data_IF_371999767004
#
_entry.id   IF_371999767004
#
_cell.length_a   1.000
_cell.length_b   1.000
_cell.length_c   1.000
_cell.angle_alpha   90.00
_cell.angle_beta   90.00
_cell.angle_gamma   90.00
#
_symmetry.space_group_name_H-M   'P 1'
#
loop_
_entity.id
_entity.type
_entity.pdbx_description
1 polymer ?
#
# COMPACT_ATOMS: atom_id res chain seq x y z
N UNK A 1 -5.54 8.13 34.82
CA UNK A 1 -4.96 6.89 34.88
C UNK A 1 -3.63 7.51 34.38
N UNK A 2 -2.31 6.89 35.35
CA UNK A 2 -1.22 6.69 34.71
C UNK A 2 -0.53 6.03 32.95
N UNK A 3 -0.33 6.63 31.95
CA UNK A 3 -0.37 6.25 30.87
C UNK A 3 1.24 6.27 30.85
N UNK A 4 2.37 5.77 30.29
CA UNK A 4 3.41 6.11 29.33
C UNK A 4 3.88 7.22 28.55
N UNK A 5 2.73 7.86 28.46
CA UNK A 5 2.54 9.12 27.12
C UNK A 5 1.57 10.51 27.60
N UNK A 6 1.86 11.57 27.09
CA UNK A 6 0.86 12.75 27.03
C UNK A 6 -0.42 11.83 26.51
N UNK A 7 -1.02 12.84 27.21
CA UNK A 7 -2.61 12.25 26.60
C UNK A 7 -2.89 13.26 25.42
N UNK A 8 -2.08 14.06 24.84
CA UNK A 8 -2.22 14.62 23.83
C UNK A 8 -2.19 14.20 22.35
N UNK A 9 -1.18 12.91 22.60
CA UNK A 9 -0.32 12.32 21.58
C UNK A 9 -1.49 11.04 21.41
N UNK A 10 -1.52 10.69 22.36
CA UNK A 10 -2.85 9.65 22.19
C UNK A 10 -4.11 10.04 21.51
N UNK A 11 -4.45 11.58 21.53
CA UNK A 11 -5.72 12.06 21.00
C UNK A 11 -5.17 12.50 19.30
N UNK A 12 -3.88 12.68 19.21
CA UNK A 12 -3.58 13.00 17.77
C UNK A 12 -3.79 11.61 16.84
N UNK A 13 -3.88 10.36 17.52
CA UNK A 13 -4.02 8.67 16.68
C UNK A 13 -5.02 8.70 16.92
N UNK A 14 -6.06 8.76 17.71
CA UNK A 14 -7.28 8.83 17.81
C UNK A 14 -7.64 9.82 16.62
N UNK A 15 -7.94 10.84 16.46
CA UNK A 15 -8.39 11.65 15.81
C UNK A 15 -7.57 11.84 14.22
N UNK A 16 -6.52 11.15 14.03
CA UNK A 16 -5.79 10.66 12.80
C UNK A 16 -5.01 11.86 12.55
N UNK A 17 -4.28 12.47 13.40
CA UNK A 17 -3.58 13.96 13.51
C UNK A 17 -2.35 13.98 13.36
N UNK A 18 -1.55 12.62 13.86
CA UNK A 18 -0.28 12.15 13.78
C UNK A 18 0.22 12.50 12.56
N UNK A 19 1.68 12.63 12.56
CA UNK A 19 2.33 12.51 11.35
C UNK A 19 3.43 11.23 11.26
N UNK A 20 3.95 10.50 12.32
CA UNK A 20 4.49 9.83 12.79
C UNK A 20 3.94 8.70 13.85
N UNK A 21 2.85 7.82 13.22
CA UNK A 21 1.88 7.47 14.09
C UNK A 21 3.00 6.03 14.99
N UNK A 22 4.35 6.18 14.14
CA UNK A 22 5.50 4.98 14.75
C UNK A 22 6.07 5.56 16.39
N UNK A 23 5.85 6.42 16.10
CA UNK A 23 6.55 7.08 17.44
C UNK A 23 5.58 6.99 18.33
N UNK A 24 4.39 6.51 18.71
CA UNK A 24 3.47 6.19 19.51
C UNK A 24 3.36 5.18 19.77
N UNK A 25 2.89 4.44 18.58
CA UNK A 25 2.33 2.72 18.16
C UNK A 25 3.52 2.15 18.06
N UNK A 26 3.44 0.56 18.46
CA UNK A 26 4.66 -0.53 18.22
C UNK A 26 5.05 -0.51 19.84
N UNK A 27 6.31 -0.89 19.40
CA UNK A 27 7.26 -1.38 20.24
C UNK A 27 8.06 -0.45 20.60
N UNK A 28 8.69 0.34 21.71
CA UNK A 28 9.42 1.12 22.30
C UNK A 28 10.48 1.13 23.50
N UNK A 29 11.47 0.94 23.60
CA UNK A 29 12.48 1.01 24.97
C UNK A 29 12.26 2.21 25.28
N UNK A 30 11.54 2.45 27.00
CA UNK A 30 11.53 3.32 27.74
C UNK A 30 12.08 3.20 28.90
N UNK A 31 12.48 3.84 29.74
CA UNK A 31 12.23 4.04 31.11
C UNK A 31 10.78 4.62 31.96
N UNK A 32 10.41 4.28 33.01
CA UNK A 32 9.08 4.62 33.00
C UNK A 32 8.89 4.30 34.62
N UNK A 33 8.46 4.90 35.47
CA UNK A 33 8.97 4.83 37.22
C UNK A 33 9.83 4.53 38.06
N UNK A 34 11.56 4.55 36.85
CA UNK A 34 12.55 4.35 37.37
C UNK A 34 13.15 2.96 37.07
N UNK A 35 12.42 2.00 36.50
CA UNK A 35 12.63 0.66 35.88
C UNK A 35 12.48 0.80 34.01
N UNK A 36 13.51 0.59 33.22
CA UNK A 36 13.91 0.89 31.95
C UNK A 36 12.39 -0.81 31.81
N UNK A 37 12.22 -0.36 30.38
CA UNK A 37 11.58 -1.62 29.67
C UNK A 37 11.54 -1.26 28.19
N UNK A 38 10.21 -2.22 27.75
CA UNK A 38 9.47 -1.97 26.79
C UNK A 38 8.40 -2.14 26.75
N UNK A 39 7.73 -0.75 26.01
CA UNK A 39 6.48 -0.50 26.31
C UNK A 39 5.70 -0.75 24.78
N UNK A 40 4.66 -1.43 24.92
CA UNK A 40 3.87 -1.87 23.38
C UNK A 40 2.46 -1.16 23.42
N UNK A 41 2.46 -0.21 22.25
CA UNK A 41 1.00 0.39 22.26
C UNK A 41 0.30 -0.04 20.53
N UNK A 42 -1.02 0.01 20.81
CA UNK A 42 -1.99 -0.55 19.41
C UNK A 42 -3.32 0.58 19.96
N UNK A 43 -3.51 0.77 18.70
CA UNK A 43 -4.77 1.86 18.91
C UNK A 43 -5.37 0.68 17.56
N UNK A 44 -6.85 0.11 18.47
CA UNK A 44 -7.24 -0.92 17.76
C UNK A 44 -9.24 -0.67 18.30
N UNK A 45 -9.36 0.31 17.35
CA UNK A 45 -10.91 0.68 17.62
C UNK A 45 -11.99 0.10 17.85
N UNK A 46 -12.08 -1.00 17.41
CA UNK A 46 -13.34 -1.72 17.42
C UNK A 46 -13.44 -2.84 18.17
N UNK A 47 -11.72 -3.18 18.93
CA UNK A 47 -11.30 -4.20 19.91
C UNK A 47 -12.05 -4.11 20.88
N UNK A 48 -12.56 -5.24 21.87
CA UNK A 48 -13.07 -4.84 23.16
C UNK A 48 -11.82 -4.98 24.18
N UNK A 49 -10.79 -6.28 24.03
CA UNK A 49 -9.26 -6.11 24.55
C UNK A 49 -8.05 -6.51 23.88
N UNK A 50 -6.98 -6.44 24.18
CA UNK A 50 -6.03 -6.11 23.19
C UNK A 50 -4.80 -7.58 24.25
N UNK A 51 -4.18 -8.05 23.20
CA UNK A 51 -3.23 -9.05 23.76
C UNK A 51 -1.74 -8.88 22.68
N UNK A 52 -0.36 -9.18 23.66
CA UNK A 52 0.49 -9.07 22.84
C UNK A 52 0.53 -10.14 23.40
N UNK A 53 1.13 -11.12 21.94
CA UNK A 53 1.68 -12.60 21.90
C UNK A 53 3.24 -12.85 21.65
N UNK A 54 4.20 -13.03 22.44
CA UNK A 54 5.38 -13.41 22.49
C UNK A 54 5.82 -14.11 20.82
N UNK A 55 6.52 -13.87 20.12
CA UNK A 55 6.74 -14.86 19.27
C UNK A 55 8.47 -15.79 19.17
N UNK A 56 8.92 -16.43 18.80
CA UNK A 56 9.92 -17.39 18.77
C UNK A 56 10.24 -18.34 17.85
N UNK A 57 10.92 -17.43 16.38
CA UNK A 57 11.04 -17.58 15.33
C UNK A 57 8.78 -17.66 15.10
N UNK A 58 8.28 -19.07 14.27
CA UNK A 58 7.13 -19.08 14.08
C UNK A 58 6.15 -19.55 15.03
N UNK A 59 6.98 -19.79 16.28
CA UNK A 59 5.81 -20.02 17.24
C UNK A 59 5.81 -19.19 18.16
N UNK A 60 4.22 -19.37 19.09
CA UNK A 60 3.41 -18.46 20.15
C UNK A 60 3.99 -18.59 20.98
N UNK A 61 4.29 -17.89 22.16
CA UNK A 61 4.85 -17.71 23.38
C UNK A 61 4.20 -17.30 24.01
N UNK A 62 4.34 -16.69 25.44
CA UNK A 62 3.71 -16.19 26.57
C UNK A 62 2.74 -14.97 25.96
N UNK A 63 1.55 -14.83 26.38
CA UNK A 63 0.71 -13.76 25.96
C UNK A 63 0.33 -13.13 27.18
N UNK A 64 0.40 -11.70 26.57
CA UNK A 64 0.18 -10.52 28.18
C UNK A 64 -0.74 -9.36 27.45
N UNK A 65 -1.61 -9.31 28.39
CA UNK A 65 -3.34 -9.06 28.40
C UNK A 65 -2.54 -7.35 28.32
N UNK A 66 -3.05 -6.40 27.64
CA UNK A 66 -2.79 -4.85 27.30
C UNK A 66 -4.07 -4.37 28.18
N UNK A 67 -3.50 -2.88 29.09
CA UNK A 67 -4.49 -2.33 29.46
C UNK A 67 -5.33 -1.11 28.27
N UNK A 68 -6.63 -1.17 28.37
CA UNK A 68 -7.15 -0.29 27.68
C UNK A 68 -7.08 1.17 28.47
N UNK A 69 -6.71 2.15 28.11
CA UNK A 69 -6.01 4.00 28.49
C UNK A 69 -7.51 4.85 27.86
N UNK A 70 -8.06 4.39 26.62
CA UNK A 70 -9.07 5.30 26.38
C UNK A 70 -9.85 4.21 25.59
N UNK A 71 -11.06 4.37 25.52
CA UNK A 71 -12.46 3.66 24.85
C UNK A 71 -12.03 3.72 23.79
N UNK A 72 -11.59 4.70 23.29
CA UNK A 72 -11.56 4.67 21.45
C UNK A 72 -10.62 3.68 21.31
N UNK A 73 -10.31 2.75 22.29
CA UNK A 73 -9.58 1.44 21.11
C UNK A 73 -8.21 1.63 21.28
N UNK A 74 -7.53 2.31 22.41
CA UNK A 74 -6.27 2.67 22.58
C UNK A 74 -5.90 1.63 24.03
N UNK A 75 -4.97 0.84 23.73
CA UNK A 75 -4.20 -0.14 24.56
C UNK A 75 -2.55 -0.09 24.50
N UNK A 76 -2.14 -0.18 26.17
CA UNK A 76 -0.47 0.13 26.43
C UNK A 76 -0.77 -1.40 26.83
N UNK A 77 0.98 -1.81 26.93
CA UNK A 77 1.45 -2.78 27.90
C UNK A 77 2.91 -2.62 28.09
N UNK A 78 3.23 -2.24 29.55
CA UNK A 78 4.68 -2.26 29.49
C UNK A 78 5.10 -3.24 30.72
N UNK A 79 6.73 -3.99 29.92
CA UNK A 79 6.76 -5.17 30.24
C UNK A 79 8.43 -4.69 31.15
N UNK A 80 8.43 -4.66 32.43
CA UNK A 80 9.45 -3.90 33.16
C UNK A 80 10.65 -5.01 32.36
N UNK A 81 12.15 -4.95 32.72
CA UNK A 81 13.22 -4.92 32.81
C UNK A 81 13.86 -5.87 31.45
N UNK A 82 12.74 -5.73 30.39
CA UNK A 82 13.11 -6.19 28.38
C UNK A 82 13.58 -5.28 28.36
N UNK A 83 15.26 -5.38 27.90
CA UNK A 83 16.37 -4.66 27.05
C UNK A 83 15.58 -4.36 26.09
N UNK A 84 15.66 -5.43 24.95
CA UNK A 84 15.59 -4.89 23.49
C UNK A 84 13.51 -5.12 23.49
N UNK A 85 13.27 -4.42 21.85
CA UNK A 85 12.07 -4.97 20.92
C UNK A 85 12.20 -6.54 21.20
N UNK A 86 11.28 -7.39 20.74
CA UNK A 86 11.61 -8.40 20.32
C UNK A 86 10.12 -8.72 19.42
N UNK A 87 10.12 -9.70 18.64
CA UNK A 87 9.11 -10.28 17.78
C UNK A 87 7.58 -10.48 18.58
N UNK A 88 6.60 -9.57 18.04
CA UNK A 88 5.18 -10.33 18.82
C UNK A 88 4.34 -10.25 17.72
N UNK A 89 3.35 -10.47 17.94
CA UNK A 89 1.75 -10.29 17.32
C UNK A 89 0.85 -9.79 18.21
N UNK A 90 -0.06 -9.08 17.71
CA UNK A 90 -1.30 -8.72 18.43
C UNK A 90 -2.58 -9.55 18.49
N UNK A 91 -2.83 -9.92 19.30
CA UNK A 91 -4.58 -10.57 19.34
C UNK A 91 -5.42 -9.46 19.62
N UNK A 92 -6.04 -9.26 19.10
CA UNK A 92 -7.89 -8.51 19.14
C UNK A 92 -9.18 -9.20 19.51
N UNK A 93 -9.52 -9.24 20.37
CA UNK A 93 -10.95 -9.86 20.83
C UNK A 93 -12.33 -8.64 20.66
N UNK A 94 -12.69 -8.93 19.47
CA UNK A 94 -14.21 -8.05 19.29
C UNK A 94 -14.86 -8.49 20.21
N UNK A 95 -16.38 -7.69 20.18
CA UNK A 95 -17.62 -7.66 20.89
C UNK A 95 -18.50 -8.85 20.90
N UNK A 96 -18.61 -9.59 19.72
CA UNK A 96 -18.98 -10.74 19.51
C UNK A 96 -17.96 -11.77 19.61
N UNK A 97 -17.11 -11.65 20.67
CA UNK A 97 -16.08 -13.58 21.25
C UNK A 97 -14.94 -13.29 20.29
N UNK A 98 -15.28 -12.93 18.86
CA UNK A 98 -14.28 -12.98 17.55
C UNK A 98 -12.66 -12.90 17.95
N UNK A 99 -11.53 -13.50 18.07
CA UNK A 99 -10.72 -13.03 18.28
C UNK A 99 -9.43 -13.73 17.10
N UNK A 100 -8.67 -12.29 16.58
CA UNK A 100 -8.01 -12.44 15.37
C UNK A 100 -6.39 -11.94 16.19
N UNK A 101 -5.18 -13.29 15.38
CA UNK A 101 -4.05 -12.91 15.91
C UNK A 101 -3.27 -12.12 14.28
N UNK A 102 -2.56 -11.13 14.74
CA UNK A 102 -1.76 -10.44 13.32
C UNK A 102 -0.92 -10.01 13.61
N UNK A 103 -0.09 -9.21 13.18
CA UNK A 103 1.24 -8.92 13.00
C UNK A 103 1.29 -7.35 13.14
N UNK A 104 1.47 -6.61 13.97
CA UNK A 104 1.80 -5.14 14.08
C UNK A 104 2.35 -4.06 12.75
N UNK A 105 1.64 -4.04 12.30
CA UNK A 105 2.33 -3.19 11.17
C UNK A 105 3.22 -1.75 12.01
N UNK A 106 2.88 -1.39 13.01
CA UNK A 106 3.50 -0.34 13.58
C UNK A 106 4.89 -0.84 14.08
N UNK A 107 5.24 -2.18 13.69
CA UNK A 107 6.69 -2.89 14.83
C UNK A 107 7.49 -3.09 13.16
N UNK A 108 7.42 -2.25 11.91
CA UNK A 108 8.01 -2.51 10.49
C UNK A 108 9.10 -1.25 10.61
N UNK A 109 9.97 -1.32 10.00
CA UNK A 109 11.17 -0.04 10.03
C UNK A 109 10.40 0.05 8.54
N UNK A 110 11.12 1.71 8.23
CA UNK A 110 10.50 2.34 6.78
C UNK A 110 11.53 1.26 5.73
N UNK A 111 10.62 1.07 4.69
CA UNK A 111 11.19 0.39 3.32
C UNK A 111 12.01 1.24 2.44
N UNK A 112 11.35 2.28 2.36
CA UNK A 112 12.49 3.51 1.31
C UNK A 112 13.75 3.21 2.12
N UNK A 113 14.97 3.19 1.28
CA UNK A 113 16.22 4.18 2.00
C UNK A 113 16.04 5.58 2.05
N UNK A 114 17.19 5.85 2.63
CA UNK A 114 17.58 7.52 2.30
C UNK A 114 17.98 8.05 1.04
N UNK A 115 18.59 7.00 0.24
CA UNK A 115 19.49 7.34 -1.11
C UNK A 115 18.11 7.31 -2.08
N UNK A 116 16.69 6.57 -1.96
CA UNK A 116 16.15 6.52 -2.76
C UNK A 116 15.14 8.08 -2.76
N UNK A 117 14.65 8.07 -1.33
CA UNK A 117 14.01 9.46 -0.81
C UNK A 117 15.11 10.74 -1.79
N UNK A 118 16.64 10.75 -1.47
CA UNK A 118 17.24 11.73 -2.02
C UNK A 118 17.48 11.90 -3.49
N UNK A 119 17.58 10.50 -4.37
CA UNK A 119 17.03 10.64 -5.67
C UNK A 119 15.54 11.37 -5.93
N UNK A 120 14.85 11.17 -5.26
CA UNK A 120 13.30 11.39 -5.60
C UNK A 120 13.13 12.57 -5.09
N UNK A 121 13.55 13.35 -4.48
CA UNK A 121 13.79 14.61 -4.19
C UNK A 121 14.70 15.62 -5.30
N UNK A 122 15.40 14.53 -5.57
CA UNK A 122 16.37 15.23 -6.92
C UNK A 122 15.63 15.61 -8.31
N UNK A 123 14.43 14.44 -8.31
CA UNK A 123 13.82 14.77 -9.22
C UNK A 123 14.57 13.15 -10.33
N UNK A 124 15.83 12.37 -9.68
CA UNK A 124 16.73 11.54 -10.76
C UNK A 124 16.10 10.16 -9.95
N UNK A 125 15.77 9.88 -9.75
CA UNK A 125 14.40 8.38 -9.57
C UNK A 125 14.03 8.08 -10.65
N UNK A 126 14.60 7.48 -11.58
CA UNK A 126 14.30 6.87 -12.92
C UNK A 126 13.22 5.40 -12.83
N UNK A 127 13.33 5.19 -11.65
CA UNK A 127 12.48 4.07 -11.20
C UNK A 127 11.64 4.09 -9.98
N UNK A 128 11.45 5.01 -9.74
CA UNK A 128 10.66 5.71 -8.36
C UNK A 128 9.20 4.88 -8.03
N UNK A 129 8.67 4.31 -9.52
CA UNK A 129 7.52 3.33 -9.34
C UNK A 129 7.96 2.11 -8.94
N UNK A 130 9.02 2.02 -8.62
CA UNK A 130 9.02 0.55 -7.85
C UNK A 130 9.27 0.49 -6.19
N UNK A 131 9.03 2.01 -5.80
CA UNK A 131 9.31 2.53 -4.31
C UNK A 131 7.74 3.09 -4.09
N UNK A 132 7.38 3.99 -4.55
CA UNK A 132 6.06 4.93 -4.98
C UNK A 132 5.01 3.61 -5.12
N UNK A 133 3.53 3.56 -4.83
CA UNK A 133 2.70 3.11 -5.14
C UNK A 133 2.38 1.66 -3.84
N UNK A 134 1.68 1.26 -4.10
CA UNK A 134 1.62 -0.52 -3.58
C UNK A 134 2.52 -1.59 -4.22
N UNK A 135 3.68 -2.33 -3.39
CA UNK A 135 4.28 -3.19 -3.78
C UNK A 135 4.47 -4.49 -2.05
N UNK A 136 4.46 -5.42 -3.14
CA UNK A 136 4.92 -6.60 -2.36
C UNK A 136 6.52 -6.28 -1.54
N UNK A 137 6.55 -6.64 -0.48
CA UNK A 137 7.39 -6.37 0.01
C UNK A 137 7.87 -7.90 1.66
N UNK A 138 9.00 -8.24 1.78
CA UNK A 138 9.53 -8.99 2.47
C UNK A 138 10.32 -8.32 3.64
N UNK A 139 9.76 -8.39 4.89
CA UNK A 139 10.27 -7.55 6.27
C UNK A 139 10.29 -8.50 7.20
N UNK A 140 11.51 -7.90 7.92
CA UNK A 140 11.56 -9.83 9.33
C UNK A 140 11.34 -11.18 8.86
N UNK A 141 11.05 -11.46 7.84
CA UNK A 141 11.07 -12.64 7.00
C UNK A 141 9.16 -12.52 7.25
N UNK A 142 8.39 -11.12 6.96
CA UNK A 142 6.69 -11.55 7.05
C UNK A 142 6.69 -10.71 5.79
N UNK A 143 5.90 -11.30 4.84
CA UNK A 143 5.41 -11.02 3.54
C UNK A 143 4.41 -10.25 3.56
N UNK A 144 4.04 -9.03 2.85
CA UNK A 144 2.86 -8.53 3.04
C UNK A 144 3.00 -6.84 1.94
N UNK A 145 2.46 -6.01 2.21
CA UNK A 145 2.71 -5.00 1.27
C UNK A 145 2.72 -3.68 1.87
N UNK A 146 3.69 -2.86 1.34
CA UNK A 146 4.25 -1.52 1.46
C UNK A 146 3.73 -0.71 0.45
N UNK A 147 3.08 0.25 1.17
CA UNK A 147 2.38 1.39 0.95
C UNK A 147 3.14 2.83 0.47
N UNK A 148 3.17 3.70 -0.12
CA UNK A 148 3.78 4.71 -0.24
C UNK A 148 3.64 5.81 -1.19
N UNK A 149 3.24 6.70 -0.95
CA UNK A 149 2.72 8.10 -1.62
C UNK A 149 3.77 9.22 -1.18
N UNK A 150 3.78 10.27 -2.20
CA UNK A 150 3.80 11.38 -1.84
C UNK A 150 2.67 12.86 -1.88
N UNK A 151 2.95 12.98 -0.16
CA UNK A 151 1.71 14.10 0.08
C UNK A 151 2.30 14.93 0.96
N UNK A 152 3.58 15.50 0.05
CA UNK A 152 4.28 16.80 1.52
C UNK A 152 3.78 17.64 2.07
N UNK A 153 2.21 18.29 2.05
CA UNK A 153 1.26 19.23 2.56
C UNK A 153 0.14 18.44 3.63
N UNK A 154 -0.06 17.40 3.22
CA UNK A 154 -0.78 16.50 4.12
C UNK A 154 -0.42 16.94 5.56
N UNK A 155 -1.51 16.92 6.43
CA UNK A 155 -1.65 16.60 8.10
C UNK A 155 -0.95 15.28 7.95
N UNK A 156 -2.34 14.41 7.94
CA UNK A 156 -2.01 12.81 8.24
C UNK A 156 -2.42 11.95 6.86
N UNK A 157 -1.92 10.62 6.57
CA UNK A 157 -2.51 10.06 5.52
C UNK A 157 -2.53 8.58 5.90
N UNK A 158 -4.08 8.25 5.83
CA UNK A 158 -3.84 6.21 6.00
C UNK A 158 -3.93 5.78 4.41
N UNK A 159 -3.42 4.41 4.89
CA UNK A 159 -4.22 3.69 3.61
C UNK A 159 -5.75 3.16 4.02
N UNK A 160 -6.53 3.21 3.15
CA UNK A 160 -7.96 2.47 3.29
C UNK A 160 -8.40 1.52 2.65
N UNK A 161 -9.18 0.61 2.41
CA UNK A 161 -9.42 -0.50 1.96
C UNK A 161 -9.71 -1.84 2.88
N UNK A 162 -10.63 -2.77 1.73
CA UNK A 162 -11.08 -3.61 2.04
C UNK A 162 -10.82 -4.80 3.09
N UNK A 163 -9.33 -5.04 3.25
CA UNK A 163 -8.95 -5.59 4.42
C UNK A 163 -8.83 -4.53 6.27
N UNK A 164 -9.74 -3.45 6.03
CA UNK A 164 -9.50 -2.88 7.17
C UNK A 164 -10.70 -2.38 6.93
N UNK A 165 -11.89 -2.39 6.30
CA UNK A 165 -13.49 -2.09 6.28
C UNK A 165 -13.44 -0.30 6.18
N UNK A 166 -12.23 0.24 4.96
CA UNK A 166 -12.56 1.67 4.78
C UNK A 166 -11.94 2.74 5.90
N UNK A 167 -11.84 1.78 7.02
CA UNK A 167 -11.41 2.72 8.27
C UNK A 167 -10.08 3.22 8.36
N UNK A 168 -9.63 4.72 8.54
CA UNK A 168 -8.47 5.61 7.88
C UNK A 168 -8.01 5.36 9.61
N UNK A 169 -8.64 5.05 10.71
CA UNK A 169 -7.41 5.24 11.83
C UNK A 169 -7.12 3.69 12.13
N UNK A 170 -6.79 2.85 11.26
CA UNK A 170 -6.90 1.23 11.10
C UNK A 170 -5.04 1.44 10.88
N UNK A 171 -4.64 2.50 9.90
CA UNK A 171 -3.34 2.29 8.86
C UNK A 171 -2.70 3.15 8.82
N UNK A 172 -2.69 4.54 9.78
CA UNK A 172 -1.97 5.33 9.57
C UNK A 172 -0.92 5.48 9.55
N UNK A 173 -0.26 6.36 8.38
CA UNK A 173 1.05 6.13 7.37
C UNK A 173 1.62 6.92 8.33
N UNK A 174 2.93 6.95 8.33
CA UNK A 174 4.36 8.02 8.87
C UNK A 174 4.70 8.27 7.33
N UNK A 175 5.20 10.29 7.77
CA UNK A 175 6.07 11.12 6.64
C UNK A 175 7.58 10.50 7.00
N UNK A 176 8.09 9.88 6.05
CA UNK A 176 9.79 10.05 5.95
C UNK A 176 10.33 11.55 5.87
N UNK A 177 10.82 11.67 6.97
CA UNK A 177 11.94 12.58 7.25
C UNK A 177 10.84 14.05 6.83
N UNK A 178 11.74 14.74 5.82
CA UNK A 178 11.33 16.07 4.79
C UNK A 178 10.78 15.60 3.66
N UNK A 179 11.16 14.78 2.80
CA UNK A 179 10.47 14.32 1.40
C UNK A 179 9.15 14.43 1.25
N UNK A 180 8.23 14.52 2.22
CA UNK A 180 6.97 14.42 2.02
C UNK A 180 6.27 13.22 1.42
N UNK A 181 7.08 12.20 1.57
CA UNK A 181 6.80 10.54 1.47
C UNK A 181 6.11 10.00 2.38
N UNK A 182 4.82 9.44 2.38
CA UNK A 182 4.42 8.56 3.34
C UNK A 182 4.33 7.22 3.38
N UNK A 183 4.84 6.45 4.40
CA UNK A 183 4.91 5.02 3.76
C UNK A 183 4.20 4.50 5.47
N UNK A 184 3.67 2.87 5.05
CA UNK A 184 3.42 2.17 5.74
C UNK A 184 3.40 0.88 5.16
N UNK A 185 4.40 -0.56 5.80
CA UNK A 185 3.78 -1.54 5.52
C UNK A 185 2.84 -2.57 6.39
N UNK A 186 2.06 -3.23 5.68
CA UNK A 186 1.09 -4.02 6.32
C UNK A 186 1.06 -5.68 5.93
N UNK A 187 1.86 -6.21 7.35
CA UNK A 187 2.10 -7.66 6.67
C UNK A 187 0.70 -8.76 6.82
N UNK A 188 1.28 -9.34 5.85
CA UNK A 188 0.24 -10.59 5.28
C UNK A 188 -0.84 -9.60 4.41
N UNK A 189 -1.02 -8.51 3.92
CA UNK A 189 -1.60 -8.26 2.90
C UNK A 189 -1.61 -9.29 1.65
N UNK A 190 -2.21 -9.50 1.46
CA UNK A 190 -2.35 -10.25 -0.27
C UNK A 190 -2.76 -9.28 -1.31
N UNK A 191 -2.46 -9.75 -2.65
CA UNK A 191 -2.96 -9.12 -3.96
C UNK A 191 -4.18 -9.13 -4.24
N UNK A 192 -5.02 -8.38 -5.62
CA UNK A 192 -6.14 -8.45 -5.39
C UNK A 192 -7.02 -7.34 -3.97
N UNK A 193 -6.43 -6.62 -3.40
CA UNK A 193 -6.74 -6.30 -2.23
C UNK A 193 -7.51 -4.67 -2.98
N UNK A 194 -8.50 -3.80 -2.56
CA UNK A 194 -8.81 -2.60 -2.85
C UNK A 194 -8.51 -1.62 -2.10
N UNK A 195 -7.72 -0.74 -2.29
CA UNK A 195 -7.82 0.82 -1.46
C UNK A 195 -7.36 1.76 -1.98
N UNK A 196 -7.23 3.04 -1.09
CA UNK A 196 -6.55 4.00 -1.57
C UNK A 196 -5.97 4.82 -0.42
N UNK A 197 -5.35 5.93 -0.75
CA UNK A 197 -5.30 6.94 0.33
C UNK A 197 -5.88 7.43 0.86
N UNK A 198 -6.31 8.16 1.79
CA UNK A 198 -7.74 8.86 2.91
C UNK A 198 -6.56 9.71 3.11
N UNK A 199 -6.36 11.12 3.19
CA UNK A 199 -5.84 12.13 3.46
C UNK A 199 -6.17 13.13 4.08
N UNK A 200 -5.81 13.51 5.33
CA UNK A 200 -6.11 14.53 5.70
C UNK A 200 -5.43 16.12 5.52
N UNK A 201 -5.92 17.16 5.16
CA UNK A 201 -5.75 18.13 4.63
C UNK A 201 -4.92 19.14 5.67
N UNK A 202 -4.06 20.09 5.57
CA UNK A 202 -3.98 21.23 6.52
C UNK A 202 -5.40 22.07 7.82
N UNK A 203 -6.24 21.91 6.42
CA UNK A 203 -7.41 22.29 6.76
C UNK A 203 -8.35 21.89 7.73
N UNK A 204 -7.88 20.52 7.34
CA UNK A 204 -8.76 19.31 8.27
C UNK A 204 -9.99 18.76 7.34
N UNK A 205 -10.02 18.85 6.12
CA UNK A 205 -10.88 18.35 5.01
C UNK A 205 -10.17 17.14 4.80
N UNK A 206 -10.74 15.89 4.36
CA UNK A 206 -10.74 14.35 4.32
C UNK A 206 -11.19 14.20 2.79
N UNK A 207 -9.97 13.49 2.22
CA UNK A 207 -10.15 13.28 0.89
C UNK A 207 -9.68 12.15 0.48
N UNK A 208 -10.27 11.14 -0.29
CA UNK A 208 -10.15 9.84 -1.03
C UNK A 208 -9.40 9.75 -1.51
N UNK A 209 -8.12 9.63 -2.51
CA UNK A 209 -7.19 9.64 -3.44
C UNK A 209 -7.24 8.30 -3.86
N UNK A 210 -7.14 7.93 -5.12
CA UNK A 210 -6.60 6.91 -5.63
C UNK A 210 -5.14 7.11 -5.94
N UNK A 211 -4.43 5.90 -6.03
CA UNK A 211 -2.88 6.02 -5.87
C UNK A 211 -2.36 6.34 -6.81
N UNK A 212 -1.47 7.46 -7.06
CA UNK A 212 -0.87 8.15 -8.26
C UNK A 212 0.26 7.03 -9.41
N UNK A 213 0.41 6.24 -8.17
CA UNK A 213 1.25 4.84 -8.53
C UNK A 213 0.94 3.49 -9.17
N UNK A 214 -0.59 3.84 -8.69
CA UNK A 214 -1.72 2.30 -8.63
C UNK A 214 -0.98 1.29 -9.74
N UNK A 215 -1.28 0.13 -9.98
CA UNK A 215 -0.41 -0.35 -11.31
C UNK A 215 -2.19 -1.44 -11.75
N UNK A 216 -3.34 -1.14 -11.26
CA UNK A 216 -4.50 -1.67 -11.11
C UNK A 216 -5.57 -0.90 -10.29
N UNK A 217 -7.00 -0.56 -11.06
CA UNK A 217 -7.77 -0.18 -10.50
C UNK A 217 -9.36 -0.74 -10.69
N UNK A 218 -10.33 -0.42 -9.99
CA UNK A 218 -11.30 -0.96 -10.12
C UNK A 218 -11.73 -0.13 -11.34
N UNK A 219 -12.61 -1.03 -12.06
CA UNK A 219 -13.37 -1.00 -14.15
C UNK A 219 -14.36 0.56 -12.96
N UNK A 220 -14.53 1.69 -13.65
CA UNK A 220 -14.97 2.81 -13.88
C UNK A 220 -16.64 2.11 -13.48
N UNK A 221 -17.27 3.08 -13.04
CA UNK A 221 -16.84 4.83 -12.13
C UNK A 221 -16.62 4.57 -10.96
N UNK A 222 -16.12 2.99 -10.69
CA UNK A 222 -15.35 3.22 -9.20
C UNK A 222 -14.00 3.55 -9.28
N UNK A 223 -13.50 3.71 -8.40
CA UNK A 223 -11.75 4.72 -7.99
C UNK A 223 -10.76 4.29 -7.13
N UNK A 224 -10.96 3.13 -6.47
CA UNK A 224 -9.82 2.07 -5.64
C UNK A 224 -8.92 1.49 -7.01
N UNK A 225 -7.71 1.67 -5.99
CA UNK A 225 -6.49 0.95 -6.91
C UNK A 225 -6.86 -0.60 -6.06
N UNK A 226 -6.25 -1.16 -7.18
CA UNK A 226 -6.05 -2.94 -6.74
C UNK A 226 -4.40 -3.38 -6.47
N UNK A 227 -4.18 -3.63 -5.53
CA UNK A 227 -2.90 -3.89 -5.14
C UNK A 227 -2.84 -5.51 -6.38
N UNK A 228 -1.77 -5.19 -7.19
CA UNK A 228 -1.05 -5.95 -8.26
C UNK A 228 0.59 -5.80 -8.65
N UNK A 229 0.76 -7.06 -8.43
CA UNK A 229 2.41 -7.40 -8.05
C UNK A 229 2.86 -7.13 -8.90
N UNK A 230 2.35 -7.00 -10.33
CA UNK A 230 3.24 -6.83 -11.60
C UNK A 230 4.31 -8.46 -11.96
N UNK A 231 3.39 -9.51 -11.23
CA UNK A 231 4.25 -10.84 -11.61
C UNK A 231 3.22 -11.44 -12.75
N UNK A 232 3.76 -12.58 -13.21
CA UNK A 232 3.10 -13.78 -13.73
C UNK A 232 2.86 -13.70 -15.04
N UNK A 233 3.53 -12.61 -16.20
CA UNK A 233 3.47 -13.21 -17.11
C UNK A 233 4.89 -13.16 -17.62
N UNK A 234 5.13 -14.67 -18.30
CA UNK A 234 6.61 -14.99 -18.94
C UNK A 234 6.45 -14.34 -20.15
N UNK A 235 7.44 -13.49 -20.23
CA UNK A 235 7.47 -12.48 -21.88
C UNK A 235 8.30 -13.75 -22.68
N UNK A 236 7.47 -13.56 -24.20
CA UNK A 236 8.49 -14.74 -25.04
C UNK A 236 9.19 -13.33 -26.45
N UNK A 237 9.62 -12.68 -26.26
CA UNK A 237 9.81 -11.30 -27.26
C UNK A 237 11.48 -10.99 -27.61
N UNK A 238 11.92 -12.10 -26.73
CA UNK A 238 13.46 -11.62 -27.07
C UNK A 238 14.50 -11.68 -27.81
N UNK A 239 13.90 -12.14 -28.90
CA UNK A 239 14.25 -12.20 -30.39
C UNK A 239 14.37 -10.77 -30.92
N UNK A 240 12.69 -10.09 -30.86
CA UNK A 240 12.27 -8.87 -31.23
C UNK A 240 12.90 -7.73 -30.23
N UNK A 241 13.34 -7.84 -29.27
CA UNK A 241 14.05 -7.08 -28.48
C UNK A 241 15.14 -6.76 -28.25
N UNK A 242 16.19 -7.90 -28.93
CA UNK A 242 17.28 -7.93 -29.30
C UNK A 242 17.53 -7.31 -30.93
N UNK A 243 16.62 -7.48 -31.77
CA UNK A 243 16.68 -6.85 -33.40
C UNK A 243 16.05 -5.24 -33.15
N UNK A 244 15.36 -4.90 -32.63
CA UNK A 244 15.18 -3.35 -31.78
C UNK A 244 16.07 -2.89 -31.28
N UNK A 245 17.23 -3.29 -30.29
CA UNK A 245 18.01 -2.67 -29.79
C UNK A 245 19.22 -2.48 -30.94
N UNK A 246 19.30 -2.99 -31.57
CA UNK A 246 20.97 -2.98 -32.32
C UNK A 246 20.55 -2.46 -34.17
N UNK A 247 19.19 -1.92 -34.25
CA UNK A 247 18.82 -1.57 -35.52
C UNK A 247 18.55 -0.10 -35.68
N UNK A 248 19.13 0.58 -36.79
CA UNK A 248 18.08 1.93 -37.26
C UNK A 248 17.03 2.11 -37.52
N UNK A 249 16.04 2.42 -36.33
CA UNK A 249 14.90 1.96 -36.85
C UNK A 249 13.97 3.49 -37.81
N UNK A 250 15.00 4.27 -37.72
CA UNK A 250 14.49 5.18 -38.64
C UNK A 250 15.02 4.93 -40.42
N UNK A 251 15.55 4.06 -40.24
CA UNK A 251 15.67 3.41 -41.75
C UNK A 251 14.86 2.53 -42.36
N UNK A 252 14.18 2.14 -41.53
CA UNK A 252 12.98 0.52 -41.88
C UNK A 252 11.56 1.27 -42.49
N UNK A 253 11.29 0.32 -43.30
CA UNK A 253 9.59 0.73 -43.36
C UNK A 253 8.79 1.22 -42.07
N UNK A 254 8.19 2.06 -41.68
CA UNK A 254 6.93 2.32 -41.03
C UNK A 254 5.88 2.98 -41.49
N UNK A 255 4.53 2.18 -41.41
CA UNK A 255 3.34 2.08 -41.26
C UNK A 255 2.74 1.78 -40.31
N UNK A 256 1.82 2.48 -39.41
CA UNK A 256 1.24 2.72 -38.75
C UNK A 256 -0.30 2.28 -38.48
N UNK A 257 -0.91 1.42 -37.62
CA UNK A 257 -2.20 1.21 -37.27
C UNK A 257 -2.62 1.63 -36.64
N UNK A 258 -3.21 3.14 -36.53
CA UNK A 258 -3.41 3.88 -35.34
C UNK A 258 -4.79 3.04 -35.01
N UNK A 259 -5.17 2.47 -34.02
CA UNK A 259 -6.22 1.95 -32.71
C UNK A 259 -6.63 2.77 -31.52
N UNK A 260 -7.53 2.86 -31.50
CA UNK A 260 -8.93 3.04 -29.90
C UNK A 260 -9.40 1.44 -29.91
N UNK A 261 -9.09 1.12 -28.69
CA UNK A 261 -8.91 -0.37 -28.46
C UNK A 261 -10.61 -0.55 -27.87
N UNK A 262 -11.22 0.55 -27.74
CA UNK A 262 -12.82 0.83 -26.91
C UNK A 262 -13.64 0.34 -27.95
N UNK A 263 -13.26 0.99 -29.24
CA UNK A 263 -13.88 1.36 -30.08
C UNK A 263 -13.83 0.40 -31.98
N UNK A 264 -12.32 -0.12 -31.96
CA UNK A 264 -11.95 -1.25 -32.82
C UNK A 264 -12.68 -1.87 -32.94
N UNK A 265 -13.41 -3.07 -31.95
CA UNK A 265 -14.59 -3.91 -32.01
C UNK A 265 -15.21 -4.66 -30.75
N UNK A 266 -16.17 -4.92 -30.83
CA UNK A 266 -16.66 -4.90 -29.31
C UNK A 266 -17.55 -6.64 -29.78
N UNK A 267 -18.24 -7.30 -28.49
CA UNK A 267 -18.66 -8.55 -29.04
C UNK A 267 -20.32 -8.49 -28.67
N UNK A 268 -20.60 -8.41 -30.62
CA UNK A 268 -22.38 -8.02 -29.60
C UNK A 268 -23.54 -9.36 -29.42
N UNK A 269 -23.05 -9.97 -29.40
CA UNK A 269 -23.67 -11.95 -28.80
C UNK A 269 -23.55 -11.46 -27.25
N UNK A 270 -22.65 -11.12 -26.88
CA UNK A 270 -22.56 -10.38 -25.07
C UNK A 270 -22.84 -8.78 -24.86
N UNK A 271 -24.14 -8.71 -25.33
CA UNK A 271 -24.40 -7.56 -24.64
C UNK A 271 -23.28 -6.06 -25.22
N UNK A 272 -22.94 -6.52 -26.36
CA UNK A 272 -21.90 -5.36 -27.06
C UNK A 272 -20.81 -5.17 -25.77
N UNK A 273 -20.22 -5.82 -25.58
CA UNK A 273 -19.49 -5.75 -24.33
C UNK A 273 -17.97 -5.91 -25.21
N UNK A 274 -16.54 -4.98 -24.42
CA UNK A 274 -15.40 -4.52 -24.39
C UNK A 274 -14.94 -5.76 -24.82
N UNK A 275 -14.16 -6.05 -26.32
CA UNK A 275 -12.91 -7.23 -26.37
C UNK A 275 -12.01 -6.73 -24.99
N UNK A 276 -11.41 -7.83 -24.34
CA UNK A 276 -10.46 -7.78 -23.87
C UNK A 276 -9.09 -7.77 -24.34
N UNK A 277 -7.64 -7.47 -23.57
CA UNK A 277 -6.62 -7.47 -24.03
C UNK A 277 -5.96 -8.57 -25.16
N UNK A 278 -6.78 -10.00 -24.17
CA UNK A 278 -6.02 -11.55 -24.37
C UNK A 278 -7.30 -11.62 -25.99
N UNK A 279 -8.58 -11.06 -26.50
CA UNK A 279 -9.40 -11.65 -27.71
C UNK A 279 -8.99 -10.28 -28.35
N UNK A 280 -8.13 -9.24 -28.43
CA UNK A 280 -7.54 -8.31 -28.92
C UNK A 280 -6.07 -8.53 -29.66
N UNK A 281 -5.45 -9.40 -28.42
CA UNK A 281 -3.95 -9.77 -29.03
C UNK A 281 -4.14 -11.44 -30.07
N UNK A 282 -5.31 -11.67 -30.14
CA UNK A 282 -5.90 -12.83 -31.37
C UNK A 282 -6.38 -12.05 -32.57
N UNK A 283 -7.12 -11.60 -32.19
CA UNK A 283 -7.97 -10.74 -33.33
C UNK A 283 -7.44 -9.57 -33.89
N UNK A 284 -6.84 -8.30 -33.63
CA UNK A 284 -6.22 -7.43 -34.16
C UNK A 284 -5.16 -7.35 -34.31
N UNK A 285 -4.22 -8.63 -34.04
CA UNK A 285 -2.84 -8.56 -34.05
C UNK A 285 -2.88 -9.07 -35.80
N UNK A 286 -3.95 -10.46 -35.74
CA UNK A 286 -4.07 -10.95 -37.10
C UNK A 286 -4.46 -10.28 -37.93
N UNK A 287 -5.48 -9.38 -37.95
CA UNK A 287 -5.80 -8.11 -38.91
C UNK A 287 -4.29 -7.22 -39.41
N UNK A 288 -4.32 -6.80 -38.17
CA UNK A 288 -2.53 -5.89 -38.82
C UNK A 288 -1.92 -6.41 -39.27
N UNK A 289 -1.67 -7.61 -39.26
CA UNK A 289 -0.84 -8.41 -39.86
C UNK A 289 -0.78 -8.93 -41.53
N UNK A 290 -2.20 -9.17 -41.39
CA UNK A 290 -2.62 -9.70 -42.68
C UNK A 290 -2.24 -8.02 -43.43
N UNK A 291 -3.06 -6.96 -43.00
CA UNK A 291 -2.93 -5.69 -43.94
C UNK A 291 -1.23 -5.31 -43.81
N UNK A 292 -0.04 -5.91 -43.47
CA UNK A 292 1.11 -5.28 -43.68
C UNK A 292 1.32 -4.48 -42.92
N UNK A 293 0.85 -3.97 -42.12
CA UNK A 293 0.73 -2.73 -41.37
C UNK A 293 2.21 -3.31 -40.67
N UNK A 294 3.22 -2.36 -40.08
CA UNK A 294 4.30 -2.48 -39.29
C UNK A 294 4.26 -2.95 -37.56
N UNK A 295 3.78 -1.28 -37.26
CA UNK A 295 3.64 -0.96 -35.74
C UNK A 295 1.35 -0.80 -35.33
N UNK A 296 1.35 -0.51 -34.52
CA UNK A 296 -0.06 -0.41 -34.13
C UNK A 296 0.44 0.84 -32.99
N UNK A 297 -0.58 1.58 -33.19
CA UNK A 297 0.07 3.17 -32.43
C UNK A 297 -1.72 2.84 -31.84
N UNK A 298 -1.37 2.90 -30.28
CA UNK A 298 -2.64 2.90 -29.48
C UNK A 298 -3.02 4.28 -28.96
N UNK A 299 -3.99 5.16 -29.08
CA UNK A 299 -4.69 5.99 -28.23
C UNK A 299 -4.62 5.51 -26.67
N UNK A 300 -4.73 6.52 -26.08
CA UNK A 300 -4.50 6.33 -24.50
C UNK A 300 -5.47 5.02 -23.81
N UNK A 301 -4.33 4.11 -23.67
CA UNK A 301 -4.70 3.16 -22.67
C UNK A 301 -4.74 3.04 -21.18
N UNK A 302 -3.89 4.25 -20.59
CA UNK A 302 -3.69 4.38 -19.24
C UNK A 302 -5.34 5.09 -18.22
N UNK A 303 -5.35 4.14 -17.39
CA UNK A 303 -6.67 4.50 -16.76
C UNK A 303 -7.32 5.92 -16.94
N UNK A 304 -8.67 5.89 -17.28
CA UNK A 304 -9.64 6.86 -17.78
C UNK A 304 -10.98 7.24 -17.03
N UNK A 305 -11.52 7.84 -16.48
CA UNK A 305 -12.71 7.92 -16.20
C UNK A 305 -13.89 7.85 -16.99
N UNK A 306 -13.71 8.24 -18.15
CA UNK A 306 -14.63 8.56 -19.11
C UNK A 306 -14.56 7.93 -20.86
N UNK A 307 -15.07 7.62 -20.81
CA UNK A 307 -14.98 6.93 -22.42
C UNK A 307 -14.89 7.64 -23.47
N UNK A 308 -15.34 9.12 -23.36
CA UNK A 308 -15.31 10.05 -24.62
C UNK A 308 -14.62 11.02 -24.35
N UNK A 309 -12.93 10.89 -23.52
CA UNK A 309 -12.39 11.85 -23.93
C UNK A 309 -11.19 11.70 -24.68
#
# INVERSE_FOLDING_TARGET
MKSTLHLDEVWKIVNTDHYDPFSVLGAHVIEWEGTRGVVIRAFLPDAQSASVVELSGEKEGTSFEMKRILNEGFFELFLPDRRSIFPYKLARTMADGTSELFYDSYSFLPTLTDFDLYLFNAGDHHRIYEKLGAHHAVVNDVGGIQFAVWAPSARSVSVIGSFNGWDRRKHAMRVLGSSGVWEIFIPGLKEGELYKFQIKTKQGAILDKCDPYGFEMEMRPSTAARVNLVTGHTWGDERWMMERSQGNQLSKPISVYEVHLGSWSRVPEEGNRWLTYRELAERLVAYVKKRGFTHIELLPIMEHPFDGS
#
